data_IF_150051144777
#
_entry.id   IF_150051144777
#
_cell.length_a   1.000
_cell.length_b   1.000
_cell.length_c   1.000
_cell.angle_alpha   90.00
_cell.angle_beta   90.00
_cell.angle_gamma   90.00
#
_symmetry.space_group_name_H-M   'P 1'
#
loop_
_entity.id
_entity.type
_entity.pdbx_description
1 polymer ?
#
# COMPACT_ATOMS: atom_id res chain seq x y z
N UNK A 1 -13.03 -11.13 28.95
CA UNK A 1 -12.36 -10.58 29.29
C UNK A 1 -13.32 -9.30 28.13
N UNK A 2 -14.00 -7.99 28.72
CA UNK A 2 -14.67 -7.41 27.65
C UNK A 2 -13.83 -6.08 26.95
N UNK A 3 -14.32 -5.74 26.02
CA UNK A 3 -13.88 -4.46 25.13
C UNK A 3 -13.30 -2.75 26.00
N UNK A 4 -12.09 -2.59 26.17
CA UNK A 4 -11.97 -1.61 26.57
C UNK A 4 -12.59 -0.41 26.17
N UNK A 5 -13.43 0.36 26.84
CA UNK A 5 -13.95 1.57 26.48
C UNK A 5 -13.40 2.70 27.23
N UNK A 6 -12.63 2.85 28.02
CA UNK A 6 -11.94 4.08 28.48
C UNK A 6 -10.46 3.87 29.27
N UNK A 7 -10.08 4.77 28.65
CA UNK A 7 -8.50 4.65 29.75
C UNK A 7 -8.30 5.99 30.34
N UNK A 8 -7.92 5.68 31.60
CA UNK A 8 -7.68 6.92 32.83
C UNK A 8 -5.92 6.60 33.08
N UNK A 9 -5.62 7.95 32.23
CA UNK A 9 -3.90 8.07 32.00
C UNK A 9 -2.97 8.24 33.41
N UNK A 10 -3.91 9.03 34.14
CA UNK A 10 -3.50 9.58 35.58
C UNK A 10 -3.71 8.51 36.94
N UNK A 11 -4.78 7.83 36.51
CA UNK A 11 -4.94 6.58 37.17
C UNK A 11 -3.88 5.39 37.07
N UNK A 12 -3.40 4.82 35.63
CA UNK A 12 -3.33 4.03 35.28
C UNK A 12 -3.86 3.12 35.30
N UNK A 13 -5.22 3.37 34.90
CA UNK A 13 -6.23 2.39 34.76
C UNK A 13 -7.06 2.47 33.40
N UNK A 14 -7.33 1.11 32.90
CA UNK A 14 -8.40 0.67 32.03
C UNK A 14 -10.03 0.18 32.10
N UNK A 15 -10.95 0.45 31.68
CA UNK A 15 -12.34 0.15 32.16
C UNK A 15 -12.77 -0.39 30.97
N UNK A 16 -13.30 -1.59 30.80
CA UNK A 16 -13.51 -2.55 30.18
C UNK A 16 -15.19 -2.40 30.14
N UNK A 17 -15.88 -2.75 28.93
CA UNK A 17 -17.52 -2.84 28.89
C UNK A 17 -18.08 -4.06 29.44
N UNK A 18 -17.75 -4.73 30.17
CA UNK A 18 -18.01 -5.53 31.33
C UNK A 18 -18.13 -4.72 32.30
N UNK A 19 -17.19 -3.00 32.55
CA UNK A 19 -16.92 -2.73 34.14
C UNK A 19 -16.09 -3.01 34.88
N UNK A 20 -14.77 -3.77 34.10
CA UNK A 20 -13.73 -4.49 35.55
C UNK A 20 -13.07 -2.74 34.94
N UNK A 21 -12.67 -2.82 36.59
CA UNK A 21 -11.25 -1.88 36.34
C UNK A 21 -9.97 -2.69 36.00
N UNK A 22 -9.21 -2.43 35.36
CA UNK A 22 -7.90 -3.12 35.59
C UNK A 22 -6.65 -2.02 35.22
N UNK A 23 -6.04 -2.26 36.75
CA UNK A 23 -4.53 -1.25 36.63
C UNK A 23 -3.55 -2.14 35.64
N UNK A 24 -2.42 -0.86 35.00
CA UNK A 24 -1.82 -1.21 34.04
C UNK A 24 -0.16 -0.32 34.86
N UNK A 25 1.22 -0.48 34.30
CA UNK A 25 2.10 -0.68 34.66
C UNK A 25 2.74 0.69 33.14
N UNK A 26 2.00 -0.40 31.99
CA UNK A 26 2.69 -0.05 30.93
C UNK A 26 1.65 0.02 29.74
N UNK A 27 1.07 1.10 29.28
CA UNK A 27 -0.29 0.65 28.20
C UNK A 27 0.33 0.94 26.70
N UNK A 28 -0.31 -0.28 25.73
CA UNK A 28 -0.06 -0.65 24.57
C UNK A 28 -0.99 -0.56 23.66
N UNK A 29 -1.12 0.49 22.98
CA UNK A 29 -2.40 0.69 21.94
C UNK A 29 -2.12 0.49 20.75
N UNK A 30 -3.04 -1.24 20.61
CA UNK A 30 -2.79 -1.95 19.04
C UNK A 30 -4.27 -2.05 18.94
N UNK A 31 -5.03 -0.86 19.22
CA UNK A 31 -6.31 -1.19 18.36
C UNK A 31 -6.79 -1.45 16.77
N UNK A 32 -5.70 -1.18 16.01
CA UNK A 32 -6.29 -1.27 14.42
C UNK A 32 -6.59 -0.44 14.02
N UNK A 33 -7.54 -0.50 13.25
CA UNK A 33 -8.57 0.38 12.40
C UNK A 33 -9.65 0.11 11.70
N UNK A 34 -10.68 0.89 11.51
CA UNK A 34 -12.18 0.46 11.84
C UNK A 34 -12.54 0.73 9.24
N UNK A 35 -12.89 -0.31 9.04
CA UNK A 35 -13.90 0.22 7.93
C UNK A 35 -15.11 0.94 8.01
N UNK A 36 -14.64 2.31 7.95
CA UNK A 36 -15.19 3.56 7.60
C UNK A 36 -16.53 3.39 6.73
N UNK A 37 -17.55 3.34 6.95
CA UNK A 37 -18.56 3.28 6.39
C UNK A 37 -18.69 4.79 5.73
N UNK A 38 -19.70 5.48 4.59
CA UNK A 38 -19.68 6.71 4.13
C UNK A 38 -20.88 7.38 5.30
N UNK A 39 -20.73 7.61 6.03
CA UNK A 39 -21.84 7.69 6.96
C UNK A 39 -23.13 9.18 6.39
N UNK A 40 -22.48 9.82 5.83
CA UNK A 40 -23.08 11.16 4.82
C UNK A 40 -23.81 10.65 3.90
N UNK A 41 -23.55 9.19 3.15
CA UNK A 41 -24.52 8.82 1.98
C UNK A 41 -25.53 8.25 2.24
N UNK A 42 -26.82 8.30 1.73
CA UNK A 42 -28.08 7.63 1.76
C UNK A 42 -27.38 6.44 1.34
N UNK A 43 -28.27 5.17 2.46
CA UNK A 43 -27.75 3.61 2.23
C UNK A 43 -26.77 3.48 2.92
N UNK A 44 -25.87 4.25 2.91
CA UNK A 44 -24.50 3.69 3.50
C UNK A 44 -24.89 2.20 4.63
N UNK A 45 -25.89 2.06 5.21
CA UNK A 45 -26.27 0.80 6.09
C UNK A 45 -27.60 0.53 5.77
N UNK A 46 -27.90 0.30 4.20
CA UNK A 46 -28.99 -0.34 3.92
C UNK A 46 -28.48 -1.81 3.82
N UNK A 47 -29.70 -2.84 3.76
CA UNK A 47 -29.00 -4.59 4.01
C UNK A 47 -28.22 -4.58 2.63
N UNK A 48 -27.36 -5.87 2.72
CA UNK A 48 -26.63 -5.81 1.58
C UNK A 48 -25.30 -4.73 1.33
N UNK A 49 -24.99 -3.91 2.38
CA UNK A 49 -23.72 -3.30 2.10
C UNK A 49 -23.19 -3.89 3.65
N UNK A 50 -21.72 -4.31 3.20
CA UNK A 50 -20.79 -4.63 3.79
C UNK A 50 -19.46 -4.15 4.58
N UNK A 51 -18.77 -4.26 5.43
CA UNK A 51 -17.45 -4.36 5.54
C UNK A 51 -16.67 -5.26 5.14
N UNK A 52 -15.20 -5.25 5.23
CA UNK A 52 -14.60 -6.32 4.80
C UNK A 52 -13.34 -6.31 5.44
N UNK A 53 -13.46 -6.47 7.04
CA UNK A 53 -12.40 -6.65 7.72
C UNK A 53 -12.42 -7.81 8.82
N UNK A 54 -13.31 -7.77 9.28
CA UNK A 54 -13.28 -9.26 10.31
C UNK A 54 -14.14 -10.35 9.84
N UNK A 55 -13.39 -11.32 10.60
CA UNK A 55 -13.85 -13.08 10.30
C UNK A 55 -15.65 -13.04 10.25
N UNK A 56 -16.18 -12.42 11.26
CA UNK A 56 -17.51 -12.02 11.15
C UNK A 56 -18.36 -11.72 9.80
N UNK A 57 -17.46 -10.63 9.45
CA UNK A 57 -18.18 -9.83 8.24
C UNK A 57 -18.25 -10.53 7.06
N UNK A 58 -17.31 -11.76 7.15
CA UNK A 58 -17.04 -12.34 5.78
C UNK A 58 -17.65 -13.40 5.97
N UNK A 59 -18.08 -14.20 7.07
CA UNK A 59 -19.83 -15.01 6.93
C UNK A 59 -20.73 -14.26 6.69
N UNK A 60 -21.00 -12.84 7.14
CA UNK A 60 -22.47 -12.64 7.19
C UNK A 60 -22.64 -11.97 5.56
N UNK A 61 -21.40 -12.22 4.78
CA UNK A 61 -21.13 -11.56 3.67
C UNK A 61 -22.05 -12.38 2.39
N UNK A 62 -20.93 -13.90 2.77
CA UNK A 62 -21.27 -15.47 2.20
C UNK A 62 -22.53 -15.92 2.27
N UNK A 63 -22.95 -15.92 3.29
CA UNK A 63 -24.77 -15.79 3.59
C UNK A 63 -25.73 -15.12 3.01
N UNK A 64 -25.59 -13.54 2.79
CA UNK A 64 -25.67 -13.10 1.91
C UNK A 64 -25.82 -13.21 0.53
N UNK A 65 -24.97 -13.35 0.32
CA UNK A 65 -24.56 -13.86 -1.24
C UNK A 65 -25.21 -14.97 -2.11
N UNK A 66 -25.24 -15.93 -0.63
CA UNK A 66 -25.61 -17.45 -1.13
C UNK A 66 -27.42 -17.33 -1.18
N UNK A 67 -28.02 -16.54 -0.62
CA UNK A 67 -29.32 -15.93 -0.77
C UNK A 67 -29.55 -15.04 -1.68
N UNK A 68 -28.47 -14.59 -2.78
CA UNK A 68 -28.94 -13.34 -3.82
C UNK A 68 -28.19 -13.80 -5.08
N UNK A 69 -28.41 -15.17 -5.38
CA UNK A 69 -27.30 -15.96 -6.35
C UNK A 69 -27.77 -14.63 -7.98
N UNK A 70 -26.89 -14.94 -8.92
CA UNK A 70 -26.83 -14.19 -10.43
C UNK A 70 -26.98 -13.02 -9.87
N UNK A 71 -27.15 -12.22 -8.64
CA UNK A 71 -27.21 -10.21 -8.79
C UNK A 71 -25.30 -9.81 -8.96
N UNK A 72 -25.57 -8.59 -8.81
CA UNK A 72 -24.24 -7.53 -8.85
C UNK A 72 -24.16 -7.39 -7.38
N UNK A 73 -22.81 -8.08 -7.63
CA UNK A 73 -21.61 -7.59 -5.90
C UNK A 73 -21.36 -6.03 -7.04
N UNK A 74 -20.87 -5.40 -5.41
CA UNK A 74 -20.29 -4.21 -5.72
C UNK A 74 -19.10 -3.86 -5.01
N UNK A 75 -17.82 -3.71 -5.18
CA UNK A 75 -16.53 -3.32 -4.21
C UNK A 75 -16.23 -2.01 -4.05
N UNK A 76 -15.99 -1.24 -3.40
CA UNK A 76 -15.51 0.23 -3.35
C UNK A 76 -14.60 0.39 -3.04
N UNK A 77 -13.43 0.80 -3.58
CA UNK A 77 -11.94 1.06 -3.64
C UNK A 77 -11.05 0.36 -4.23
N UNK A 78 -10.54 0.54 -5.10
CA UNK A 78 -9.47 0.61 -6.18
C UNK A 78 -7.76 0.26 -5.49
N UNK A 79 -7.76 0.28 -4.33
CA UNK A 79 -6.97 -0.54 -3.48
C UNK A 79 -6.65 -2.07 -3.57
N UNK A 80 -5.58 -2.05 -2.64
CA UNK A 80 -5.29 -3.66 -2.06
C UNK A 80 -6.20 -4.82 -1.95
N UNK A 81 -6.72 -4.37 -0.59
CA UNK A 81 -8.08 -5.05 -0.06
C UNK A 81 -9.09 -4.68 -1.18
N UNK A 82 -9.68 -3.79 -1.55
CA UNK A 82 -10.90 -3.81 -2.63
C UNK A 82 -10.85 -4.76 -4.01
N UNK A 83 -9.52 -4.74 -4.60
CA UNK A 83 -9.31 -5.53 -5.25
C UNK A 83 -8.93 -7.06 -4.97
N UNK A 84 -8.73 -7.54 -3.83
CA UNK A 84 -9.07 -9.11 -3.20
C UNK A 84 -10.11 -8.87 -2.98
N UNK A 85 -11.29 -8.58 -2.40
CA UNK A 85 -12.40 -8.13 -2.28
C UNK A 85 -13.54 -8.76 -3.47
N UNK A 86 -12.96 -7.64 -4.72
CA UNK A 86 -13.62 -7.55 -5.66
C UNK A 86 -13.61 -9.54 -6.11
N UNK A 87 -11.97 -10.06 -5.80
CA UNK A 87 -11.56 -11.44 -6.56
C UNK A 87 -12.19 -11.98 -5.47
N UNK A 88 -12.51 -12.11 -4.54
CA UNK A 88 -13.35 -12.96 -3.38
C UNK A 88 -14.53 -13.29 -3.93
N UNK A 89 -15.35 -11.84 -4.43
CA UNK A 89 -16.61 -12.18 -5.07
C UNK A 89 -16.79 -12.68 -6.30
N UNK A 90 -15.74 -12.51 -7.02
CA UNK A 90 -15.63 -13.03 -8.27
C UNK A 90 -15.16 -15.29 -7.89
N UNK A 91 -14.45 -15.38 -7.08
CA UNK A 91 -14.18 -16.64 -6.85
C UNK A 91 -15.25 -17.19 -6.19
N UNK A 92 -16.27 -16.84 -5.30
CA UNK A 92 -17.42 -17.02 -4.94
C UNK A 92 -18.57 -17.89 -5.86
N UNK A 93 -18.35 -17.29 -7.24
CA UNK A 93 -19.24 -17.77 -8.29
C UNK A 93 -21.19 -17.51 -7.66
N UNK A 94 -21.26 -17.08 -6.78
CA UNK A 94 -22.70 -17.03 -6.47
C UNK A 94 -23.02 -15.85 -7.52
N UNK A 95 -22.63 -14.54 -7.55
CA UNK A 95 -22.50 -13.76 -8.29
C UNK A 95 -22.74 -13.39 -9.85
N UNK A 96 -23.71 -13.16 -10.87
CA UNK A 96 -23.95 -13.26 -11.79
C UNK A 96 -22.81 -11.88 -12.51
N UNK A 97 -22.50 -11.00 -12.16
CA UNK A 97 -21.48 -9.78 -12.22
C UNK A 97 -20.85 -9.04 -10.91
N UNK A 98 -19.77 -8.75 -11.00
CA UNK A 98 -18.85 -8.27 -9.60
C UNK A 98 -18.16 -6.75 -10.50
N UNK A 99 -18.51 -5.75 -9.87
CA UNK A 99 -18.29 -4.43 -10.12
C UNK A 99 -17.33 -4.02 -9.08
N UNK A 100 -15.71 -2.87 -9.58
CA UNK A 100 -15.11 -2.47 -8.59
C UNK A 100 -15.86 -0.81 -8.74
N UNK A 101 -15.90 -0.19 -7.90
CA UNK A 101 -15.77 1.37 -7.88
C UNK A 101 -14.46 1.94 -7.63
N UNK A 102 -13.58 2.65 -8.04
CA UNK A 102 -12.30 3.28 -7.34
C UNK A 102 -12.44 4.90 -7.47
N UNK A 103 -12.15 5.62 -6.67
CA UNK A 103 -11.92 7.14 -6.62
C UNK A 103 -11.09 7.66 -7.76
N UNK A 104 -9.81 6.60 -7.47
CA UNK A 104 -8.87 7.42 -8.63
C UNK A 104 -8.90 6.76 -9.90
N UNK A 105 -8.12 7.90 -10.73
CA UNK A 105 -8.30 7.69 -12.13
C UNK A 105 -7.88 5.56 -12.62
N UNK A 106 -6.72 5.12 -11.64
CA UNK A 106 -6.33 3.88 -12.32
C UNK A 106 -6.74 3.15 -10.74
N UNK A 107 -7.06 2.10 -10.61
CA UNK A 107 -6.87 1.40 -9.62
C UNK A 107 -5.01 1.41 -8.88
N UNK A 108 -4.50 0.73 -7.89
CA UNK A 108 -3.57 0.43 -7.11
C UNK A 108 -3.03 1.88 -7.37
N UNK A 109 -3.18 3.32 -7.31
CA UNK A 109 -2.66 4.64 -7.20
C UNK A 109 -2.05 5.07 -6.47
N UNK A 110 -1.74 4.34 -5.54
CA UNK A 110 -0.50 4.25 -4.04
C UNK A 110 0.54 3.49 -4.77
N UNK A 111 0.47 2.55 -5.61
CA UNK A 111 1.75 1.50 -6.07
C UNK A 111 1.75 1.79 -7.55
N UNK A 112 0.89 2.04 -8.52
CA UNK A 112 1.03 2.61 -9.81
C UNK A 112 1.15 3.93 -10.28
N UNK A 113 1.99 4.34 -11.29
CA UNK A 113 1.53 5.52 -12.22
C UNK A 113 0.19 5.01 -12.75
N UNK A 114 0.11 5.76 -13.82
CA UNK A 114 -1.47 5.79 -15.13
C UNK A 114 -1.44 5.22 -16.14
N UNK A 115 -0.04 4.62 -16.66
CA UNK A 115 0.22 4.12 -17.71
C UNK A 115 -0.01 2.58 -17.02
N UNK A 116 0.69 2.38 -16.10
CA UNK A 116 1.04 1.27 -15.02
C UNK A 116 -0.48 0.44 -14.89
N UNK A 117 -1.40 1.53 -14.05
CA UNK A 117 -2.70 1.19 -13.89
C UNK A 117 -3.56 1.08 -15.05
N UNK A 118 -3.61 2.04 -16.10
CA UNK A 118 -4.48 1.44 -17.07
C UNK A 118 -4.13 0.40 -17.87
N UNK A 119 -2.59 -0.44 -17.48
CA UNK A 119 -2.64 -1.69 -17.97
C UNK A 119 -3.45 -2.79 -17.03
N UNK A 120 -2.74 -2.70 -16.43
CA UNK A 120 -3.99 -3.36 -15.02
C UNK A 120 -5.22 -2.98 -14.90
N UNK A 121 -5.63 -2.00 -14.93
CA UNK A 121 -7.39 -1.99 -15.39
C UNK A 121 -7.76 -2.70 -16.55
N UNK A 122 -6.75 -3.17 -17.37
CA UNK A 122 -7.49 -3.40 -18.85
C UNK A 122 -7.15 -4.60 -18.82
N UNK A 123 -6.34 -5.35 -18.21
CA UNK A 123 -6.38 -6.83 -18.25
C UNK A 123 -7.89 -7.42 -16.58
N UNK A 124 -7.70 -6.65 -16.00
CA UNK A 124 -8.88 -7.07 -14.96
C UNK A 124 -10.29 -7.27 -15.30
N UNK A 125 -10.30 -6.26 -16.47
CA UNK A 125 -11.79 -5.91 -17.15
C UNK A 125 -11.65 -6.82 -18.27
N UNK A 126 -10.50 -7.53 -18.58
CA UNK A 126 -10.60 -8.91 -19.82
C UNK A 126 -10.98 -10.20 -18.71
N UNK A 127 -10.62 -10.12 -17.65
CA UNK A 127 -10.64 -11.21 -16.26
C UNK A 127 -12.54 -11.14 -15.59
N UNK A 128 -13.05 -10.17 -16.34
CA UNK A 128 -14.39 -10.40 -16.00
C UNK A 128 -14.75 -9.03 -14.83
N UNK A 129 -14.36 -8.42 -14.44
CA UNK A 129 -14.20 -7.79 -13.06
C UNK A 129 -14.27 -6.00 -13.99
N UNK A 130 -15.87 -5.73 -13.95
CA UNK A 130 -16.10 -4.55 -14.57
C UNK A 130 -15.54 -3.36 -13.60
N UNK A 131 -14.97 -2.23 -14.10
CA UNK A 131 -14.40 -1.30 -13.28
C UNK A 131 -14.82 0.54 -13.51
N UNK A 132 -15.23 0.90 -12.62
CA UNK A 132 -15.46 1.98 -12.52
C UNK A 132 -14.80 3.21 -11.32
N UNK A 133 -14.29 3.78 -12.51
CA UNK A 133 -13.29 5.50 -11.97
C UNK A 133 -14.48 6.25 -11.27
N UNK A 134 -13.41 7.12 -10.58
CA UNK A 134 -13.61 8.26 -10.63
C UNK A 134 -15.09 8.41 -9.64
N UNK A 135 -15.23 7.44 -8.36
CA UNK A 135 -16.04 7.64 -7.62
C UNK A 135 -15.74 7.32 -6.16
N UNK A 136 -16.42 7.98 -4.87
CA UNK A 136 -15.92 7.62 -3.71
C UNK A 136 -16.40 7.27 -2.72
N UNK A 137 -15.96 6.26 -1.98
CA UNK A 137 -16.03 5.90 0.00
C UNK A 137 -14.34 5.59 0.56
N UNK A 138 -14.23 5.79 1.40
CA UNK A 138 -12.78 6.27 2.42
C UNK A 138 -12.95 5.09 3.81
N UNK A 139 -11.89 4.97 4.35
CA UNK A 139 -11.55 4.10 5.49
C UNK A 139 -10.71 5.14 6.65
N UNK A 140 -11.23 4.93 8.45
CA UNK A 140 -9.95 5.86 8.84
C UNK A 140 -9.60 5.25 10.20
N UNK A 141 -8.78 5.38 11.03
CA UNK A 141 -8.15 4.98 12.06
C UNK A 141 -9.06 5.00 13.49
N UNK A 142 -8.85 3.71 13.89
CA UNK A 142 -9.98 3.86 15.74
C UNK A 142 -8.78 4.68 16.67
N UNK A 143 -8.65 5.92 16.74
CA UNK A 143 -8.51 6.70 17.52
C UNK A 143 -9.12 7.70 18.86
N UNK A 144 -10.46 6.91 18.83
CA UNK A 144 -11.54 8.00 19.58
C UNK A 144 -11.23 7.35 20.82
N UNK A 145 -10.51 6.26 21.53
CA UNK A 145 -10.21 5.89 22.67
C UNK A 145 -8.67 6.86 22.88
N UNK A 146 -7.49 6.84 22.33
CA UNK A 146 -6.44 7.98 22.72
C UNK A 146 -7.38 9.57 22.80
N UNK A 147 -8.57 10.21 21.82
CA UNK A 147 -9.02 11.24 21.55
C UNK A 147 -9.47 11.47 23.16
N UNK A 148 -10.37 10.92 23.44
CA UNK A 148 -10.90 11.13 24.86
C UNK A 148 -10.19 10.87 26.22
N UNK A 149 -9.06 9.90 25.96
CA UNK A 149 -7.70 9.88 27.20
C UNK A 149 -6.73 11.35 26.48
N UNK A 150 -6.98 11.56 26.25
CA UNK A 150 -5.88 13.44 25.92
C UNK A 150 -4.63 12.47 25.43
N UNK A 151 -5.01 11.64 24.82
CA UNK A 151 -3.33 11.35 23.59
C UNK A 151 -3.27 11.84 22.32
N UNK A 152 -1.80 12.33 22.15
CA UNK A 152 -1.74 13.07 20.71
C UNK A 152 -2.02 11.98 19.48
N UNK A 153 -3.17 12.65 18.44
CA UNK A 153 -3.93 11.96 17.49
C UNK A 153 -3.33 13.33 16.29
N UNK A 154 -2.88 12.38 15.29
CA UNK A 154 -2.59 13.16 13.98
C UNK A 154 -4.25 13.33 12.72
N UNK A 155 -3.71 14.50 12.63
CA UNK A 155 -4.47 14.89 11.48
C UNK A 155 -5.61 14.35 10.84
N UNK A 156 -4.79 13.18 10.13
CA UNK A 156 -5.48 12.52 9.33
C UNK A 156 -5.78 11.07 10.21
N UNK A 157 -5.82 11.20 11.67
CA UNK A 157 -6.40 10.33 12.27
C UNK A 157 -5.22 8.80 12.92
N UNK A 158 -4.99 8.67 13.84
CA UNK A 158 -3.97 7.26 14.10
C UNK A 158 -3.29 8.12 15.45
N UNK A 159 -2.70 7.12 16.57
CA UNK A 159 -2.07 7.78 17.19
C UNK A 159 -0.44 8.58 17.08
N UNK A 160 -0.27 9.50 17.55
CA UNK A 160 1.80 9.88 17.05
C UNK A 160 2.32 9.06 17.83
N UNK A 161 3.40 9.05 17.27
CA UNK A 161 4.58 7.92 17.63
C UNK A 161 5.92 8.37 17.27
N UNK A 162 6.42 9.33 18.57
CA UNK A 162 7.50 10.08 18.60
C UNK A 162 7.47 11.42 17.21
N UNK A 163 8.63 11.54 17.38
CA UNK A 163 8.50 13.52 16.53
C UNK A 163 8.61 13.26 15.60
N UNK A 164 8.81 12.27 14.83
CA UNK A 164 9.33 11.80 13.05
C UNK A 164 8.39 11.30 12.16
N UNK A 165 7.20 10.75 11.78
CA UNK A 165 6.31 9.88 10.71
C UNK A 165 5.14 10.81 10.03
N UNK A 166 5.83 12.16 9.73
CA UNK A 166 5.35 12.72 8.71
C UNK A 166 3.90 12.56 8.61
N UNK A 167 2.52 12.43 9.50
CA UNK A 167 1.51 12.51 10.00
C UNK A 167 0.87 11.28 8.35
N UNK A 168 1.93 10.13 8.81
CA UNK A 168 1.71 9.13 7.70
C UNK A 168 0.72 7.74 8.73
N UNK A 169 0.20 7.17 8.07
CA UNK A 169 -0.66 5.60 8.60
C UNK A 169 -0.10 4.60 7.75
N UNK A 170 -0.17 3.76 8.38
CA UNK A 170 0.29 2.25 7.46
C UNK A 170 -0.57 1.36 7.62
N UNK A 171 -1.29 0.71 6.95
CA UNK A 171 -2.69 0.13 6.73
C UNK A 171 -1.83 -1.46 6.40
N UNK A 172 -1.10 -1.44 7.01
CA UNK A 172 -0.29 -2.89 5.83
C UNK A 172 0.44 -4.08 7.26
N UNK A 173 0.45 -5.46 7.21
CA UNK A 173 0.70 -5.69 8.44
C UNK A 173 2.40 -5.82 8.62
N UNK A 174 3.44 -5.53 7.76
CA UNK A 174 4.48 -5.71 7.82
C UNK A 174 5.11 -4.89 8.52
N UNK A 175 4.45 -3.34 8.37
CA UNK A 175 4.82 -2.42 9.30
C UNK A 175 4.42 -2.71 11.03
N UNK A 176 3.23 -3.04 11.36
CA UNK A 176 2.42 -3.45 12.25
C UNK A 176 2.87 -4.58 13.05
N UNK A 177 4.08 -5.43 12.93
CA UNK A 177 4.93 -6.87 13.00
C UNK A 177 6.21 -5.37 13.85
N UNK A 178 6.73 -4.84 12.45
CA UNK A 178 7.89 -3.96 12.95
C UNK A 178 7.95 -3.35 13.99
N UNK A 179 6.98 -2.37 14.36
CA UNK A 179 6.55 -1.41 15.46
C UNK A 179 6.36 -2.19 16.52
N UNK A 180 5.60 -3.02 16.35
CA UNK A 180 5.86 -4.37 17.97
C UNK A 180 6.24 -4.89 18.10
N UNK A 181 7.77 -5.42 17.20
CA UNK A 181 8.96 -6.18 17.40
C UNK A 181 9.90 -4.74 18.09
N UNK A 182 9.98 -3.62 17.36
CA UNK A 182 10.31 -2.33 17.81
C UNK A 182 10.50 -2.31 19.55
N UNK A 183 9.15 -1.91 19.95
CA UNK A 183 8.24 -1.69 21.13
C UNK A 183 9.20 -2.74 21.49
N UNK A 184 8.93 -4.04 21.92
CA UNK A 184 9.12 -5.13 22.68
C UNK A 184 10.41 -5.24 22.69
N UNK A 185 11.58 -5.08 21.91
CA UNK A 185 12.67 -4.54 21.65
C UNK A 185 13.54 -3.67 23.44
N UNK A 186 12.48 -2.67 23.32
CA UNK A 186 12.94 -1.08 24.04
C UNK A 186 12.47 -1.48 26.01
N UNK A 187 11.14 -2.32 25.58
CA UNK A 187 10.49 -2.63 26.76
C UNK A 187 11.32 -3.53 27.56
N UNK A 188 11.65 -4.54 26.79
CA UNK A 188 12.57 -5.59 27.35
C UNK A 188 14.30 -5.25 27.73
N UNK A 189 14.71 -4.68 26.93
CA UNK A 189 16.04 -4.25 26.66
C UNK A 189 16.51 -2.44 27.08
N UNK A 190 16.26 -2.30 28.34
CA UNK A 190 16.36 -1.16 28.55
C UNK A 190 17.78 -0.59 29.15
N UNK A 191 18.60 -1.34 28.79
CA UNK A 191 20.29 -0.91 29.11
C UNK A 191 20.87 -0.83 27.70
N UNK A 192 20.40 -1.27 27.01
CA UNK A 192 20.19 -0.88 25.78
C UNK A 192 19.79 0.09 24.97
N UNK A 193 20.95 0.18 23.73
CA UNK A 193 20.58 1.90 22.80
C UNK A 193 19.19 1.58 22.22
N UNK A 194 17.61 2.66 22.47
CA UNK A 194 16.73 2.40 21.67
C UNK A 194 16.53 2.33 20.43
N UNK A 195 15.87 0.96 20.02
CA UNK A 195 15.24 0.85 18.40
C UNK A 195 14.32 1.87 18.14
N UNK A 196 14.70 2.34 17.02
CA UNK A 196 14.18 3.25 16.46
C UNK A 196 12.59 2.15 14.92
N UNK A 197 11.73 2.43 14.63
CA UNK A 197 10.92 1.74 13.59
C UNK A 197 11.55 2.68 12.63
N UNK A 198 12.11 2.18 11.43
CA UNK A 198 12.68 3.02 9.95
C UNK A 198 11.14 2.71 9.09
N UNK A 199 11.47 3.77 8.15
CA UNK A 199 10.45 4.19 7.32
C UNK A 199 10.37 2.52 6.58
N UNK A 200 9.05 2.02 6.43
CA UNK A 200 8.78 0.53 6.01
C UNK A 200 8.97 0.74 4.54
N UNK A 201 9.68 -0.68 4.29
CA UNK A 201 9.88 -0.71 2.50
C UNK A 201 7.80 -1.15 2.15
N UNK A 202 8.04 0.10 1.33
CA UNK A 202 6.75 -0.10 0.69
C UNK A 202 6.34 -1.05 -0.72
N UNK A 203 7.62 -1.84 -0.95
CA UNK A 203 7.65 -2.68 -1.80
C UNK A 203 6.43 -3.43 -1.77
N UNK A 204 6.16 -4.30 -3.14
CA UNK A 204 5.03 -4.89 -3.18
C UNK A 204 5.43 -5.60 -4.70
N UNK A 205 4.75 -6.87 -4.25
CA UNK A 205 4.26 -8.24 -5.49
C UNK A 205 3.38 -8.57 -4.96
N UNK A 206 1.97 -8.79 -6.27
CA UNK A 206 1.21 -8.71 -6.00
C UNK A 206 0.67 -9.71 -7.12
N UNK A 207 -0.52 -10.95 -6.93
CA UNK A 207 -0.88 -11.50 -8.26
C UNK A 207 -1.91 -11.40 -8.26
N UNK A 208 -2.93 -9.82 -8.56
CA UNK A 208 -4.42 -9.48 -8.59
C UNK A 208 -5.10 -10.05 -9.83
N UNK A 209 -5.76 -10.97 -9.50
CA UNK A 209 -7.11 -11.63 -10.22
C UNK A 209 -5.77 -12.40 -11.40
N UNK A 210 -4.30 -12.94 -11.18
CA UNK A 210 -4.06 -13.34 -12.71
C UNK A 210 -2.90 -12.50 -13.02
N UNK A 211 -2.94 -10.71 -12.65
CA UNK A 211 -2.36 -9.87 -13.53
C UNK A 211 -1.43 -9.84 -12.23
N UNK A 212 0.33 -10.51 -12.55
CA UNK A 212 1.78 -10.26 -11.48
C UNK A 212 1.77 -8.29 -11.80
N UNK A 213 1.61 -7.76 -10.54
CA UNK A 213 2.33 -6.24 -10.08
C UNK A 213 2.82 -5.85 -9.10
N UNK A 214 4.38 -5.44 -9.42
CA UNK A 214 5.37 -5.40 -8.55
C UNK A 214 5.91 -3.57 -8.57
N UNK A 215 5.72 -3.28 -7.13
CA UNK A 215 6.60 -1.75 -7.17
C UNK A 215 7.56 -1.80 -6.33
N UNK A 216 9.01 -1.46 -6.06
CA UNK A 216 9.93 -1.81 -5.48
C UNK A 216 10.68 -0.45 -5.36
N UNK A 217 11.69 -0.22 -3.97
CA UNK A 217 12.46 1.35 -3.81
C UNK A 217 11.62 2.13 -3.84
N UNK A 218 12.00 3.31 -4.22
CA UNK A 218 11.52 4.64 -4.75
C UNK A 218 10.45 4.90 -5.88
N UNK A 219 9.62 4.31 -6.09
CA UNK A 219 9.22 3.95 -7.63
C UNK A 219 8.04 5.49 -7.57
N UNK A 220 8.46 6.34 -7.05
CA UNK A 220 7.65 7.61 -7.42
C UNK A 220 9.03 9.07 -7.49
N UNK A 221 9.83 8.53 -7.05
CA UNK A 221 10.97 9.39 -7.06
C UNK A 221 10.80 10.75 -8.44
N UNK A 222 10.49 10.32 -9.33
CA UNK A 222 10.45 10.71 -10.25
C UNK A 222 8.93 12.29 -10.54
N UNK A 223 8.02 11.40 -9.30
CA UNK A 223 6.97 12.83 -9.21
C UNK A 223 7.18 13.06 -7.95
N UNK A 224 8.00 12.79 -6.71
CA UNK A 224 7.63 12.83 -5.30
C UNK A 224 9.28 13.24 -4.99
N UNK A 225 10.21 13.08 -5.72
CA UNK A 225 11.33 13.37 -5.85
C UNK A 225 12.20 12.38 -4.95
N UNK A 226 13.71 11.94 -4.81
CA UNK A 226 13.90 10.78 -4.53
C UNK A 226 14.37 11.09 -2.88
N UNK A 227 13.81 10.07 -2.15
CA UNK A 227 13.86 9.84 -0.65
C UNK A 227 15.28 9.71 -0.08
N UNK A 228 16.11 9.15 -1.25
CA UNK A 228 17.44 8.56 -1.24
C UNK A 228 18.33 8.92 -2.34
N UNK A 229 19.72 9.40 -2.06
CA UNK A 229 20.31 9.04 -3.85
C UNK A 229 22.08 8.86 -3.25
N UNK A 230 22.75 7.79 -3.75
CA UNK A 230 23.87 7.31 -3.06
C UNK A 230 25.16 8.46 -3.53
N UNK A 231 25.59 8.17 -2.17
CA UNK A 231 26.69 9.24 -2.09
C UNK A 231 26.38 10.70 -1.46
N UNK A 232 24.97 10.79 -1.51
CA UNK A 232 24.38 12.12 -0.54
C UNK A 232 24.15 11.96 0.92
N UNK A 233 24.97 12.90 1.71
CA UNK A 233 24.02 12.90 3.24
C UNK A 233 22.15 12.62 3.04
N UNK A 234 21.53 11.66 3.73
CA UNK A 234 20.12 11.25 3.60
C UNK A 234 19.96 12.95 3.93
N UNK A 235 19.47 13.90 3.17
CA UNK A 235 18.35 15.47 3.55
C UNK A 235 17.05 15.01 4.29
N UNK A 236 17.18 15.43 5.52
CA UNK A 236 16.19 15.51 6.33
C UNK A 236 14.91 16.18 5.37
N UNK A 237 14.06 15.20 4.91
CA UNK A 237 13.10 15.60 4.16
C UNK A 237 11.96 16.63 4.39
N UNK A 238 12.37 18.52 4.61
CA UNK A 238 11.06 18.52 4.56
C UNK A 238 10.40 18.96 3.36
N UNK A 239 9.72 18.01 3.34
CA UNK A 239 8.34 18.52 2.03
C UNK A 239 8.46 20.12 1.15
N UNK A 240 8.93 20.33 0.12
CA UNK A 240 8.50 21.49 -0.08
C UNK A 240 7.40 21.69 -0.74
N UNK A 241 6.08 21.76 -0.15
CA UNK A 241 4.90 22.44 -0.41
C UNK A 241 5.44 23.65 -1.36
N UNK A 242 5.48 23.91 -2.69
CA UNK A 242 5.86 24.66 -3.18
C UNK A 242 5.87 24.41 -4.44
N UNK A 243 4.54 24.57 -5.27
CA UNK A 243 4.14 25.35 -6.76
C UNK A 243 5.34 26.39 -6.97
N UNK A 244 6.19 25.99 -7.51
CA UNK A 244 6.83 26.33 -8.20
C UNK A 244 7.55 26.18 -9.68
N UNK A 245 7.03 26.99 -10.23
CA UNK A 245 6.90 26.78 -12.09
C UNK A 245 7.89 26.97 -12.64
N UNK A 246 9.14 27.19 -11.87
CA UNK A 246 10.24 26.70 -13.01
C UNK A 246 11.00 25.12 -13.00
N UNK A 247 10.39 24.51 -14.36
CA UNK A 247 10.56 23.48 -14.57
C UNK A 247 12.69 22.72 -14.40
N UNK A 248 12.83 22.70 -12.67
CA UNK A 248 13.81 22.06 -12.31
C UNK A 248 13.83 20.57 -12.85
N UNK A 249 14.62 20.05 -13.59
CA UNK A 249 14.93 18.90 -14.45
C UNK A 249 14.73 17.93 -13.25
N UNK A 250 13.69 16.61 -13.06
CA UNK A 250 13.61 15.57 -12.12
C UNK A 250 15.20 15.41 -11.53
N UNK A 251 15.92 14.94 -10.25
CA UNK A 251 16.98 14.61 -10.40
C UNK A 251 16.89 13.32 -10.24
N UNK A 252 16.23 12.14 -10.72
CA UNK A 252 16.27 11.34 -11.59
C UNK A 252 15.99 11.22 -12.87
N UNK A 253 16.55 10.07 -13.43
CA UNK A 253 16.14 9.21 -14.81
C UNK A 253 14.68 8.35 -14.86
N UNK A 254 13.85 8.15 -15.58
CA UNK A 254 12.69 7.17 -15.54
C UNK A 254 12.71 6.90 -16.80
N UNK A 255 13.33 5.24 -17.39
CA UNK A 255 13.22 4.47 -18.42
C UNK A 255 11.83 3.76 -18.02
N UNK A 256 11.36 3.85 -19.56
CA UNK A 256 10.20 2.84 -19.33
C UNK A 256 9.91 1.79 -20.78
N UNK A 257 9.79 0.92 -20.11
CA UNK A 257 9.84 -0.36 -21.25
C UNK A 257 7.91 -1.02 -21.57
N UNK A 258 7.57 -0.83 -22.72
CA UNK A 258 6.20 -0.87 -22.48
C UNK A 258 6.06 -2.20 -24.00
N UNK A 259 5.45 -3.64 -23.63
CA UNK A 259 4.98 -4.41 -24.66
C UNK A 259 3.49 -5.00 -24.39
N UNK A 260 2.70 -3.94 -25.23
CA UNK A 260 1.28 -4.19 -25.00
C UNK A 260 0.42 -5.51 -25.53
N UNK A 261 1.27 -6.14 -26.35
CA UNK A 261 1.01 -7.44 -27.33
C UNK A 261 1.49 -9.13 -25.50
N UNK A 262 2.64 -8.47 -25.18
CA UNK A 262 2.83 -9.33 -23.89
C UNK A 262 2.15 -8.74 -22.80
N UNK A 263 1.63 -7.41 -22.75
CA UNK A 263 0.84 -7.45 -21.53
C UNK A 263 2.01 -6.65 -20.24
N UNK A 264 3.12 -6.32 -20.80
CA UNK A 264 4.24 -6.22 -20.04
C UNK A 264 4.41 -4.55 -19.94
N UNK A 265 4.54 -3.89 -18.84
CA UNK A 265 4.98 -2.61 -18.01
C UNK A 265 6.03 -2.63 -17.53
N UNK A 266 7.20 -2.42 -17.79
CA UNK A 266 8.40 -1.86 -16.59
C UNK A 266 8.82 -0.03 -16.34
N UNK A 267 8.74 0.41 -15.62
CA UNK A 267 9.17 1.90 -15.58
C UNK A 267 10.49 1.81 -14.55
N UNK A 268 11.51 1.67 -14.77
CA UNK A 268 12.81 2.17 -13.67
C UNK A 268 13.16 3.52 -13.61
N UNK A 269 13.39 3.79 -11.95
CA UNK A 269 14.09 4.80 -11.92
C UNK A 269 15.46 4.86 -11.55
N UNK A 270 16.24 5.82 -12.16
CA UNK A 270 17.93 6.01 -12.39
C UNK A 270 18.24 7.41 -11.70
N UNK A 271 19.74 7.23 -10.89
CA UNK A 271 20.22 8.69 -10.88
C UNK A 271 20.32 8.89 -12.09
N UNK A 272 20.58 10.27 -11.56
CA UNK A 272 20.76 11.50 -13.43
C UNK A 272 22.28 10.12 -14.34
N UNK A 273 23.44 10.04 -13.32
CA UNK A 273 24.57 9.29 -13.78
C UNK A 273 24.29 8.10 -14.26
N UNK A 274 22.82 7.41 -14.48
CA UNK A 274 22.59 6.06 -15.02
C UNK A 274 23.15 5.07 -14.04
N UNK A 275 23.90 5.20 -12.84
CA UNK A 275 24.63 4.18 -12.30
C UNK A 275 24.17 3.47 -11.16
N UNK A 276 22.63 3.73 -10.64
CA UNK A 276 22.05 3.44 -9.56
C UNK A 276 20.57 3.43 -9.78
N UNK A 277 20.27 2.09 -9.46
CA UNK A 277 18.69 1.76 -9.59
C UNK A 277 17.80 2.48 -8.20
N UNK A 278 16.94 3.21 -8.41
CA UNK A 278 16.52 3.98 -7.26
C UNK A 278 15.08 3.42 -6.77
N UNK A 279 14.24 2.58 -7.49
CA UNK A 279 13.33 1.60 -7.61
C UNK A 279 12.55 1.39 -8.88
N UNK A 280 11.25 1.36 -9.08
CA UNK A 280 10.38 1.48 -10.51
C UNK A 280 9.23 0.12 -9.98
N UNK A 281 8.58 0.08 -10.87
CA UNK A 281 7.13 -0.89 -11.18
C UNK A 281 7.35 -1.64 -12.14
N UNK A 282 6.42 -3.23 -12.62
CA UNK A 282 6.50 -3.89 -12.99
C UNK A 282 4.94 -4.53 -12.90
N UNK A 283 4.58 -4.95 -14.27
CA UNK A 283 3.43 -5.42 -14.32
C UNK A 283 3.30 -6.42 -15.60
N UNK A 284 2.90 -7.63 -15.26
CA UNK A 284 2.93 -8.95 -16.32
C UNK A 284 4.00 -9.59 -15.94
N UNK A 285 5.31 -8.54 -16.17
CA UNK A 285 6.72 -9.48 -15.74
C UNK A 285 6.91 -9.27 -14.59
N UNK A 286 6.99 -9.81 -13.74
CA UNK A 286 8.05 -9.71 -12.19
C UNK A 286 8.98 -10.16 -11.79
N UNK A 287 9.52 -11.49 -12.68
CA UNK A 287 10.18 -12.31 -12.19
C UNK A 287 11.45 -11.77 -11.61
N UNK A 288 11.87 -10.35 -12.27
CA UNK A 288 13.43 -9.76 -11.30
C UNK A 288 12.89 -9.17 -10.26
N UNK A 289 11.71 -8.82 -9.72
CA UNK A 289 11.52 -8.01 -8.41
C UNK A 289 11.95 -8.15 -7.31
N UNK A 290 12.27 -9.47 -6.91
CA UNK A 290 13.25 -10.03 -5.88
C UNK A 290 14.65 -9.01 -6.04
N UNK A 291 15.51 -9.39 -6.86
CA UNK A 291 16.79 -8.83 -7.53
C UNK A 291 16.77 -7.61 -7.67
N UNK A 292 15.82 -6.79 -7.94
CA UNK A 292 15.70 -5.92 -8.43
C UNK A 292 15.69 -5.35 -6.80
N UNK A 293 14.90 -5.14 -5.88
CA UNK A 293 14.47 -4.81 -4.94
C UNK A 293 15.70 -4.59 -3.90
N UNK A 294 16.56 -5.87 -3.92
CA UNK A 294 17.86 -5.94 -3.23
C UNK A 294 19.23 -5.06 -3.40
N UNK A 295 18.74 -5.28 -5.21
CA UNK A 295 19.70 -4.47 -5.59
C UNK A 295 19.68 -2.49 -5.02
N UNK A 296 18.47 -2.00 -4.84
CA UNK A 296 17.58 -0.56 -4.66
C UNK A 296 18.24 -0.92 -3.16
N UNK A 297 18.23 -1.91 -2.11
CA UNK A 297 18.43 -1.86 -0.70
C UNK A 297 20.34 -2.04 -0.55
N UNK A 298 20.86 -2.32 -1.26
CA UNK A 298 22.18 -2.51 -1.54
C UNK A 298 22.56 -1.58 -1.90
N UNK A 299 22.13 -0.67 -2.86
CA UNK A 299 22.84 0.92 -3.66
C UNK A 299 23.80 -0.07 -4.51
N UNK A 300 23.52 -1.17 -5.16
CA UNK A 300 24.99 -2.06 -5.86
C UNK A 300 24.57 -0.95 -7.53
N UNK A 301 26.46 -0.60 -7.78
CA UNK A 301 26.02 0.03 -9.47
C UNK A 301 25.74 -1.21 -10.10
N UNK A 302 24.95 -0.36 -11.18
CA UNK A 302 24.94 -1.50 -12.26
C UNK A 302 26.00 -1.16 -12.60
N UNK A 303 25.84 -2.94 -13.77
CA UNK A 303 27.13 -3.29 -14.81
C UNK A 303 26.50 -2.88 -16.00
N UNK A 304 25.47 -2.89 -16.36
CA UNK A 304 24.98 -1.80 -17.58
C UNK A 304 24.53 -0.94 -17.87
N UNK A 305 24.51 0.33 -18.63
CA UNK A 305 23.73 0.77 -19.06
C UNK A 305 22.18 0.80 -18.68
N UNK A 306 21.42 1.97 -18.14
CA UNK A 306 19.90 1.65 -18.08
C UNK A 306 19.07 1.00 -19.25
N UNK A 307 19.53 1.64 -20.28
CA UNK A 307 18.77 0.93 -21.64
C UNK A 307 18.78 -0.56 -21.67
N UNK A 308 20.27 -0.75 -21.68
CA UNK A 308 20.91 -2.76 -21.71
C UNK A 308 19.99 -3.19 -20.59
N UNK A 309 19.97 -2.42 -18.96
CA UNK A 309 19.58 -3.19 -17.57
C UNK A 309 18.16 -3.46 -17.83
N UNK A 310 16.70 -2.81 -18.81
CA UNK A 310 15.23 -2.49 -18.40
C UNK A 310 15.11 -4.16 -19.51
N UNK A 311 15.65 -3.85 -20.50
CA UNK A 311 15.22 -5.26 -21.20
C UNK A 311 15.64 -5.95 -20.30
N UNK A 312 16.86 -6.44 -19.60
CA UNK A 312 16.66 -7.98 -19.19
C UNK A 312 17.75 -8.45 -19.76
N UNK A 313 19.11 -9.26 -19.36
CA UNK A 313 19.80 -9.90 -20.25
C UNK A 313 19.16 -10.87 -21.03
N UNK A 314 19.38 -10.11 -22.68
CA UNK A 314 18.93 -11.19 -23.51
C UNK A 314 19.86 -12.37 -23.82
N UNK A 315 19.28 -13.74 -23.41
CA UNK A 315 20.16 -14.70 -23.68
C UNK A 315 20.85 -14.48 -25.11
N UNK A 316 21.79 -14.08 -25.71
CA UNK A 316 22.00 -13.81 -26.94
C UNK A 316 22.23 -14.88 -28.00
N UNK A 317 20.87 -14.64 -28.37
CA UNK A 317 20.67 -15.78 -30.04
C UNK A 317 21.63 -14.98 -30.66
N UNK A 318 22.95 -15.81 -31.09
CA UNK A 318 23.60 -15.81 -31.88
C UNK A 318 23.37 -14.44 -32.95
N UNK A 319 24.07 -13.39 -33.16
CA UNK A 319 24.11 -12.79 -34.57
C UNK A 319 24.80 -13.39 -35.54
N UNK A 320 24.04 -14.99 -36.01
CA UNK A 320 24.44 -15.01 -37.65
C UNK A 320 23.77 -14.12 -38.17
N UNK A 321 24.81 -13.05 -38.77
CA UNK A 321 24.68 -11.72 -39.70
C UNK A 321 24.83 -13.07 -40.77
N UNK A 322 23.55 -13.26 -41.30
CA UNK A 322 23.75 -13.85 -42.84
C UNK A 322 22.62 -13.37 -43.82
N UNK A 323 22.96 -12.03 -44.70
CA UNK A 323 22.21 -11.90 -46.01
C UNK A 323 20.56 -11.71 -45.84
N UNK A 324 20.12 -10.72 -45.61
CA UNK A 324 19.80 -9.71 -47.04
C UNK A 324 18.06 -9.11 -46.39
#
# INVERSE_FOLDING_TARGET
>A
MGEVTDIFPDRKTVKTSTGDIIAYDLLVLATGSDAVLPTHTPGYDANGVFVYRTISDLERLIEFASNHKGETATTVGGGLLGLEAAKAMTDLEDFGKVKLIDRNKWVLARQLDGDAGTLVTRKIRELGLDVMHQKRIGVRPRDELGTTAGIQCASRGGFVINESWENQTFGIIAPGIEMADVLAFNLTNPDKEPRSFRRPDLSTKLKLLGVDVASFGDFFADRDGPKFLPGRRPSVATIPRVKDTTEKESPVKALTYKDPFGGVYKKYLFTMDGKYLLGGMMIGDTKDYIKLNQMVKSQKELEVPPSQFILGAQNGGEENGDDL
#
